data_IF_932234379814
#
_entry.id   IF_932234379814
#
_cell.length_a   1.000
_cell.length_b   1.000
_cell.length_c   1.000
_cell.angle_alpha   90.00
_cell.angle_beta   90.00
_cell.angle_gamma   90.00
#
_symmetry.space_group_name_H-M   'P 1'
#
loop_
_entity.id
_entity.type
_entity.pdbx_description
1 polymer ?
#
# COMPACT_ATOMS: atom_id res chain seq x y z
N UNK A 1 22.64 50.94 -4.33
CA UNK A 1 21.38 51.23 -4.45
C UNK A 1 20.96 49.28 -4.36
N UNK A 2 22.48 48.39 -4.14
CA UNK A 2 22.00 47.38 -3.51
C UNK A 2 21.38 46.57 -2.60
N UNK A 3 21.65 47.38 -1.59
CA UNK A 3 21.48 47.32 -0.11
C UNK A 3 20.12 47.71 0.13
N UNK A 4 19.16 48.22 -1.01
CA UNK A 4 17.66 48.65 -0.74
C UNK A 4 16.65 47.56 -1.05
N UNK A 5 17.21 46.77 -2.19
CA UNK A 5 16.52 45.83 -2.88
C UNK A 5 16.73 44.32 -1.86
N UNK A 6 17.51 44.42 -1.25
CA UNK A 6 17.88 43.23 -0.32
C UNK A 6 16.94 43.24 1.07
N UNK A 7 16.51 44.57 1.21
CA UNK A 7 15.39 44.87 2.51
C UNK A 7 14.16 44.34 1.89
N UNK A 8 14.11 44.61 0.91
CA UNK A 8 12.47 45.03 0.05
C UNK A 8 12.33 43.56 0.05
N UNK A 9 12.78 42.27 -0.70
CA UNK A 9 12.85 40.68 -0.85
C UNK A 9 12.48 40.07 0.15
N UNK A 10 13.01 40.47 1.45
CA UNK A 10 13.26 39.98 2.92
C UNK A 10 12.13 40.10 3.32
N UNK A 11 11.36 41.44 3.44
CA UNK A 11 9.68 41.60 3.43
C UNK A 11 8.75 41.24 2.94
N UNK A 12 8.84 40.92 1.83
CA UNK A 12 7.79 40.61 0.79
C UNK A 12 7.90 38.43 1.31
N UNK A 13 8.79 37.59 1.89
CA UNK A 13 8.40 36.65 2.29
C UNK A 13 7.88 36.41 3.65
N UNK A 14 7.72 37.04 4.69
CA UNK A 14 7.37 37.12 5.67
C UNK A 14 5.34 37.48 5.92
N UNK A 15 5.35 37.83 4.79
CA UNK A 15 3.48 37.64 4.08
C UNK A 15 2.73 36.35 3.99
N UNK A 16 3.56 35.57 3.95
CA UNK A 16 2.85 34.19 2.93
C UNK A 16 2.85 33.05 4.40
N UNK A 17 3.16 33.21 5.55
CA UNK A 17 2.78 32.37 6.24
C UNK A 17 1.83 32.29 6.98
N UNK A 18 0.39 32.35 6.58
CA UNK A 18 -1.30 32.90 7.32
C UNK A 18 -1.72 32.50 6.28
N UNK A 19 -1.70 31.65 5.55
CA UNK A 19 -3.10 31.26 4.99
C UNK A 19 -3.59 30.27 5.99
N UNK A 20 -4.80 30.82 6.87
CA UNK A 20 -5.75 29.79 7.94
C UNK A 20 -6.11 28.43 7.06
N UNK A 21 -6.11 27.46 7.68
CA UNK A 21 -6.90 26.31 7.72
C UNK A 21 -8.30 26.80 7.67
N UNK A 22 -9.43 26.87 6.79
CA UNK A 22 -10.95 26.91 7.46
C UNK A 22 -11.34 25.37 7.32
N UNK A 23 -11.54 24.91 8.58
CA UNK A 23 -12.07 24.37 9.03
C UNK A 23 -13.82 23.85 8.54
N UNK A 24 -14.16 22.88 7.70
CA UNK A 24 -15.66 22.93 7.33
C UNK A 24 -16.80 22.45 8.41
N UNK A 25 -17.47 23.04 8.71
CA UNK A 25 -18.44 23.11 9.69
C UNK A 25 -19.45 22.00 8.95
N UNK A 26 -19.67 21.08 9.53
CA UNK A 26 -20.65 20.07 9.18
C UNK A 26 -21.67 20.15 9.58
N UNK A 27 -22.62 21.16 8.96
CA UNK A 27 -24.39 21.28 9.40
C UNK A 27 -25.04 20.13 9.19
N UNK A 28 -25.08 19.16 10.46
CA UNK A 28 -26.08 18.41 10.36
C UNK A 28 -27.76 19.07 10.39
N UNK A 29 -28.16 18.77 9.51
CA UNK A 29 -30.28 20.03 9.36
C UNK A 29 -30.52 18.70 10.02
N UNK A 30 -30.70 18.77 10.86
CA UNK A 30 -32.37 17.89 11.37
C UNK A 30 -33.65 19.04 10.85
N UNK A 31 -34.06 17.95 10.04
CA UNK A 31 -35.84 18.04 9.91
C UNK A 31 -35.95 17.50 8.38
N UNK A 32 -36.45 15.91 9.24
CA UNK A 32 -37.94 15.47 8.63
C UNK A 32 -38.35 15.58 7.39
N UNK A 33 -38.62 15.09 6.56
CA UNK A 33 -39.58 14.88 5.67
C UNK A 33 -39.78 13.03 5.40
N UNK A 34 -40.65 12.33 6.03
CA UNK A 34 -40.63 10.72 5.74
C UNK A 34 -40.58 10.22 4.42
N UNK A 35 -40.21 8.94 4.95
CA UNK A 35 -41.70 7.46 4.88
C UNK A 35 -40.43 5.91 5.09
N UNK A 36 -41.06 5.62 5.85
CA UNK A 36 -41.45 4.34 6.95
C UNK A 36 -39.68 3.75 7.30
N UNK A 37 -39.52 3.61 8.44
CA UNK A 37 -39.14 2.38 9.05
C UNK A 37 -39.01 2.55 10.70
N UNK A 38 -39.34 1.13 11.39
CA UNK A 38 -39.04 1.14 12.67
C UNK A 38 -39.45 1.52 13.77
N UNK A 39 -40.38 2.81 13.77
CA UNK A 39 -40.69 3.47 14.94
C UNK A 39 -42.25 3.18 15.46
N UNK A 40 -42.53 1.99 15.17
CA UNK A 40 -43.79 1.65 16.09
C UNK A 40 -44.30 0.79 16.91
N UNK A 41 -42.98 -0.06 17.62
CA UNK A 41 -43.03 -0.95 18.31
C UNK A 41 -43.06 0.07 19.67
N UNK A 42 -44.36 -0.24 20.44
CA UNK A 42 -44.13 0.78 21.86
C UNK A 42 -44.58 0.13 23.24
N UNK A 43 -44.31 -1.70 22.62
CA UNK A 43 -43.90 -2.13 24.14
C UNK A 43 -42.95 -2.47 24.39
N UNK A 44 -42.36 -2.14 25.73
CA UNK A 44 -41.07 -2.72 26.89
C UNK A 44 -41.19 -4.28 26.73
N UNK A 45 -42.01 -5.02 26.72
CA UNK A 45 -42.55 -6.49 26.71
C UNK A 45 -42.66 -7.14 25.96
N UNK A 46 -42.29 -6.87 24.24
CA UNK A 46 -42.24 -7.28 23.10
C UNK A 46 -41.05 -7.25 22.07
N UNK A 47 -39.94 -7.63 23.18
CA UNK A 47 -38.52 -7.68 22.71
C UNK A 47 -38.46 -9.22 23.56
N UNK A 48 -38.35 -10.37 22.82
CA UNK A 48 -37.99 -11.65 23.36
C UNK A 48 -36.59 -11.86 22.85
N UNK A 49 -36.11 -11.45 24.19
CA UNK A 49 -34.37 -11.28 24.47
C UNK A 49 -33.83 -12.69 24.86
N UNK A 50 -34.74 -14.15 24.79
CA UNK A 50 -33.96 -14.95 25.13
C UNK A 50 -33.59 -16.27 24.13
N UNK A 51 -33.23 -15.36 23.19
CA UNK A 51 -32.24 -16.39 22.56
C UNK A 51 -30.93 -15.58 21.59
N UNK A 52 -30.02 -15.50 23.00
CA UNK A 52 -28.62 -16.13 22.33
C UNK A 52 -27.78 -15.86 23.26
N UNK A 53 -26.86 -17.13 23.90
CA UNK A 53 -26.12 -16.82 24.42
C UNK A 53 -24.37 -16.55 23.37
N UNK A 54 -24.87 -15.17 23.43
CA UNK A 54 -23.24 -14.27 22.64
C UNK A 54 -22.59 -13.77 23.60
N UNK A 55 -21.47 -14.33 23.79
CA UNK A 55 -20.40 -13.80 24.51
C UNK A 55 -19.64 -12.91 23.62
N UNK A 56 -19.45 -12.01 24.60
CA UNK A 56 -18.60 -10.55 23.92
C UNK A 56 -16.97 -10.61 23.31
N UNK A 57 -17.06 -12.11 23.41
CA UNK A 57 -16.20 -12.77 22.18
C UNK A 57 -15.92 -12.26 21.17
N UNK A 58 -17.80 -12.67 20.43
CA UNK A 58 -17.85 -12.69 19.19
C UNK A 58 -18.03 -10.92 18.46
N UNK A 59 -17.95 -9.60 19.07
CA UNK A 59 -18.16 -8.94 18.69
C UNK A 59 -16.86 -7.87 19.00
N UNK A 60 -15.55 -8.83 19.83
CA UNK A 60 -14.64 -7.93 19.28
C UNK A 60 -14.32 -8.19 17.02
N UNK A 61 -13.83 -7.31 17.04
CA UNK A 61 -13.00 -7.38 15.16
C UNK A 61 -11.54 -7.65 16.11
N UNK A 62 -11.46 -8.77 16.65
CA UNK A 62 -9.92 -9.50 16.43
C UNK A 62 -9.47 -9.14 15.54
N UNK A 63 -8.28 -8.42 15.20
CA UNK A 63 -7.52 -8.71 13.97
C UNK A 63 -7.40 -10.03 13.96
N UNK A 64 -7.97 -10.65 13.04
CA UNK A 64 -7.76 -12.42 12.65
C UNK A 64 -6.93 -12.24 12.30
N UNK A 65 -5.74 -12.80 12.42
CA UNK A 65 -4.49 -13.52 11.74
C UNK A 65 -3.17 -12.95 12.22
N UNK A 66 -2.32 -12.94 12.81
CA UNK A 66 -1.53 -12.96 13.41
C UNK A 66 -1.24 -14.75 13.61
N UNK A 67 -2.16 -15.52 13.90
CA UNK A 67 -2.02 -17.13 14.60
C UNK A 67 -2.36 -17.74 13.07
N UNK A 68 -3.23 -17.21 12.12
CA UNK A 68 -3.02 -18.21 10.56
C UNK A 68 -1.56 -17.43 9.52
N UNK A 69 -0.96 -17.00 9.52
CA UNK A 69 0.25 -16.62 8.90
C UNK A 69 1.25 -17.53 8.57
N UNK A 70 1.62 -18.09 7.72
CA UNK A 70 2.54 -18.97 7.22
C UNK A 70 3.96 -18.58 7.58
N UNK A 71 4.62 -19.41 8.49
CA UNK A 71 6.15 -19.10 8.69
C UNK A 71 7.25 -19.25 8.10
N UNK A 72 7.78 -17.93 7.66
CA UNK A 72 8.85 -17.87 7.07
C UNK A 72 10.37 -18.92 7.28
N UNK A 73 11.18 -19.18 6.58
CA UNK A 73 12.44 -20.19 6.92
C UNK A 73 13.23 -18.67 7.46
N UNK A 74 14.16 -19.36 8.42
CA UNK A 74 15.25 -18.36 9.00
C UNK A 74 16.29 -17.58 7.74
N UNK A 75 16.30 -16.32 8.54
CA UNK A 75 16.96 -15.60 7.28
C UNK A 75 18.09 -16.48 6.33
N UNK A 76 18.41 -16.44 5.40
CA UNK A 76 19.76 -17.15 4.77
C UNK A 76 21.10 -16.35 4.64
N UNK A 77 21.26 -15.42 5.61
CA UNK A 77 22.42 -14.71 5.40
C UNK A 77 23.59 -15.08 4.60
N UNK A 78 23.96 -16.35 4.99
CA UNK A 78 24.97 -17.34 4.59
C UNK A 78 25.43 -16.71 3.09
N UNK A 79 23.69 -17.08 2.53
CA UNK A 79 23.52 -16.72 0.85
C UNK A 79 23.22 -15.07 0.21
N UNK A 80 22.93 -13.92 1.12
CA UNK A 80 22.69 -12.75 0.92
C UNK A 80 23.99 -12.28 0.97
N UNK A 81 25.09 -12.42 1.95
CA UNK A 81 26.35 -12.02 2.02
C UNK A 81 26.98 -12.23 0.70
N UNK A 82 26.68 -13.29 -0.28
CA UNK A 82 27.42 -14.07 -1.59
C UNK A 82 27.11 -13.25 -2.62
N UNK A 83 25.77 -12.23 -2.61
CA UNK A 83 25.47 -11.55 -3.11
C UNK A 83 26.20 -10.11 -3.85
N UNK A 84 26.56 -10.03 -4.89
CA UNK A 84 26.95 -8.93 -5.41
C UNK A 84 26.28 -7.69 -4.98
N UNK A 85 26.98 -6.41 -4.24
CA UNK A 85 26.59 -5.43 -3.50
C UNK A 85 26.25 -3.91 -4.51
N UNK A 86 27.12 -3.93 -5.37
CA UNK A 86 27.26 -2.99 -6.52
C UNK A 86 26.93 -3.34 -7.97
N UNK A 87 26.66 -2.90 -8.56
CA UNK A 87 26.85 -3.27 -10.14
C UNK A 87 26.78 -1.98 -11.31
N UNK A 88 26.55 -2.46 -12.81
CA UNK A 88 26.85 -1.35 -13.52
C UNK A 88 25.34 -1.70 -14.62
N UNK A 89 24.96 -2.30 -14.28
CA UNK A 89 23.42 -2.89 -15.19
C UNK A 89 22.43 -1.99 -15.10
N UNK A 90 21.69 -1.90 -16.01
CA UNK A 90 20.52 -1.26 -16.22
C UNK A 90 19.64 -1.99 -17.13
N UNK A 91 18.62 -2.04 -16.13
CA UNK A 91 16.94 -3.08 -15.87
C UNK A 91 15.93 -1.71 -16.22
N UNK A 92 15.37 -1.33 -17.88
CA UNK A 92 14.49 -0.53 -17.80
C UNK A 92 13.24 -1.63 -18.80
N UNK A 93 12.09 -1.18 -18.37
CA UNK A 93 10.87 -2.03 -19.14
C UNK A 93 9.88 -1.01 -19.09
N UNK A 94 8.56 -1.65 -19.28
CA UNK A 94 7.29 -0.46 -19.11
C UNK A 94 6.17 -1.94 -18.32
N UNK A 95 5.94 -1.51 -17.07
CA UNK A 95 4.54 -2.34 -16.62
C UNK A 95 3.59 -1.60 -17.26
N UNK A 96 2.45 -2.73 -17.51
CA UNK A 96 1.43 -2.90 -17.47
C UNK A 96 0.30 -4.30 -17.57
N UNK A 97 -0.89 -3.94 -17.18
CA UNK A 97 -1.71 -5.72 -17.12
C UNK A 97 -2.67 -5.07 -18.60
N UNK A 98 -3.58 -6.43 -18.59
CA UNK A 98 -3.68 -6.11 -19.52
C UNK A 98 -5.39 -6.76 -18.78
N UNK A 99 -6.60 -5.92 -19.57
CA UNK A 99 -7.61 -5.33 -19.53
C UNK A 99 -8.52 -6.71 -19.87
N UNK A 100 -9.89 -7.20 -19.93
CA UNK A 100 -10.71 -8.11 -20.18
C UNK A 100 -10.62 -8.32 -22.18
N UNK A 101 -10.75 -6.99 -22.58
CA UNK A 101 -10.78 -6.75 -23.83
C UNK A 101 -9.01 -6.46 -24.62
N UNK A 102 -8.28 -7.38 -24.14
CA UNK A 102 -6.67 -7.48 -24.12
C UNK A 102 -5.99 -6.21 -24.38
N UNK A 103 -7.00 -4.65 -24.15
CA UNK A 103 -6.45 -3.26 -23.75
C UNK A 103 -4.99 -3.04 -22.75
N UNK A 104 -4.38 -2.88 -23.01
CA UNK A 104 -3.29 -2.27 -22.04
C UNK A 104 -3.23 -1.39 -21.35
N UNK A 105 -3.76 -1.65 -19.92
CA UNK A 105 -3.77 -0.51 -18.51
C UNK A 105 -2.18 -0.18 -17.87
N UNK A 106 -1.86 0.59 -18.46
CA UNK A 106 -0.37 1.19 -17.82
C UNK A 106 -0.17 1.05 -16.56
N UNK A 107 0.83 0.59 -16.01
CA UNK A 107 1.01 0.80 -14.47
C UNK A 107 1.23 1.83 -14.02
N UNK A 108 0.89 3.26 -13.96
CA UNK A 108 1.49 4.37 -13.69
C UNK A 108 1.74 4.80 -12.45
N UNK A 109 2.75 5.34 -12.02
CA UNK A 109 3.19 5.90 -10.64
C UNK A 109 3.37 4.36 -9.56
N UNK A 110 3.76 2.99 -9.91
CA UNK A 110 3.37 2.07 -9.73
C UNK A 110 5.30 1.87 -8.80
N UNK A 111 5.01 1.69 -7.84
CA UNK A 111 6.50 1.36 -7.51
C UNK A 111 7.06 -0.10 -7.43
N UNK A 112 7.97 -0.26 -7.70
CA UNK A 112 8.36 -1.82 -8.41
C UNK A 112 9.44 -2.13 -7.32
N UNK A 113 10.45 -3.30 -7.37
CA UNK A 113 11.05 -3.76 -6.60
C UNK A 113 11.61 -4.66 -7.26
N UNK A 114 13.13 -4.93 -6.97
CA UNK A 114 14.11 -5.94 -7.66
C UNK A 114 14.71 -6.96 -6.36
N UNK A 115 13.99 -8.01 -5.83
CA UNK A 115 14.62 -9.17 -5.16
C UNK A 115 15.21 -9.82 -5.41
N UNK A 116 16.26 -9.89 -4.87
CA UNK A 116 17.04 -11.21 -5.48
C UNK A 116 16.78 -12.35 -5.14
N UNK A 117 17.12 -13.44 -6.06
CA UNK A 117 16.65 -14.57 -5.93
C UNK A 117 17.25 -15.50 -4.90
N UNK A 118 16.49 -15.84 -3.94
CA UNK A 118 17.91 -16.56 -2.67
C UNK A 118 16.37 -17.72 -2.29
N UNK A 119 16.93 -18.92 -1.52
CA UNK A 119 15.56 -19.40 -0.91
C UNK A 119 14.71 -19.07 -0.03
N UNK A 120 15.13 -17.67 0.58
CA UNK A 120 14.24 -16.68 1.46
C UNK A 120 12.70 -15.82 0.48
N UNK A 121 13.11 -15.72 -1.06
CA UNK A 121 12.57 -15.41 -1.85
C UNK A 121 11.87 -15.95 -2.54
N UNK A 122 12.40 -17.41 -2.53
CA UNK A 122 11.76 -18.50 -3.67
C UNK A 122 10.86 -18.70 -2.53
N UNK A 123 11.06 -19.37 -1.07
CA UNK A 123 9.95 -19.59 -0.19
C UNK A 123 8.53 -18.29 -0.27
N UNK A 124 8.89 -17.03 -0.82
CA UNK A 124 7.86 -16.17 -0.80
C UNK A 124 7.08 -15.89 -1.93
N UNK A 125 8.13 -16.32 -3.13
CA UNK A 125 7.44 -16.63 -4.49
C UNK A 125 6.60 -18.14 -4.13
N UNK A 126 6.85 -19.02 -4.07
CA UNK A 126 5.86 -19.80 -4.56
C UNK A 126 4.84 -19.99 -3.11
N UNK A 127 5.37 -19.66 -2.02
CA UNK A 127 3.82 -19.32 -0.75
C UNK A 127 2.89 -18.71 -0.64
N UNK A 128 3.57 -17.36 -1.34
CA UNK A 128 2.61 -16.27 -0.68
C UNK A 128 2.22 -15.83 -2.34
N UNK A 129 2.68 -15.84 -3.48
CA UNK A 129 2.84 -14.88 -4.50
C UNK A 129 2.28 -16.08 -5.77
N UNK A 130 2.34 -17.44 -5.71
CA UNK A 130 1.94 -18.23 -6.61
C UNK A 130 0.29 -19.06 -5.15
N UNK A 131 0.76 -19.81 -4.43
CA UNK A 131 -0.08 -19.87 -3.35
C UNK A 131 -1.33 -19.19 -2.82
N UNK A 132 -1.12 -17.98 -2.40
CA UNK A 132 -1.50 -17.09 -2.08
C UNK A 132 -1.51 -17.07 -0.16
N UNK A 133 -0.94 -17.93 0.54
CA UNK A 133 -0.71 -17.66 1.54
C UNK A 133 -0.13 -16.26 2.16
N UNK A 134 -0.83 -15.79 3.60
CA UNK A 134 -0.36 -14.76 4.28
C UNK A 134 0.96 -14.93 4.48
N UNK A 135 2.25 -14.59 4.69
CA UNK A 135 3.08 -15.12 5.21
C UNK A 135 3.18 -14.03 6.31
N UNK A 136 4.34 -14.86 7.12
CA UNK A 136 4.52 -13.50 8.62
C UNK A 136 5.56 -12.77 8.22
N UNK A 137 5.90 -11.38 8.75
CA UNK A 137 6.54 -10.33 8.32
C UNK A 137 8.28 -10.71 8.30
N UNK A 138 8.81 -10.51 6.83
CA UNK A 138 9.50 -10.30 6.36
C UNK A 138 10.94 -9.85 7.16
N UNK A 139 12.27 -10.51 7.88
CA UNK A 139 13.18 -10.42 8.40
C UNK A 139 13.36 -8.87 7.97
N UNK A 140 14.06 -7.60 8.80
CA UNK A 140 14.18 -6.61 8.53
C UNK A 140 15.39 -5.80 7.71
N UNK A 141 16.66 -7.49 7.84
CA UNK A 141 17.91 -7.68 6.77
C UNK A 141 17.48 -7.76 5.15
N UNK A 142 16.73 -8.27 4.84
CA UNK A 142 15.93 -8.02 3.61
C UNK A 142 15.81 -7.07 2.50
N UNK A 143 15.61 -5.67 3.82
CA UNK A 143 15.60 -4.48 2.89
C UNK A 143 16.69 -3.75 2.39
N UNK A 144 17.91 -4.26 2.77
CA UNK A 144 19.82 -4.01 2.72
C UNK A 144 19.70 -4.50 0.98
N UNK A 145 18.74 -5.38 0.62
CA UNK A 145 19.33 -5.89 -0.56
C UNK A 145 17.96 -5.38 -1.44
N UNK A 146 16.81 -4.73 -1.49
CA UNK A 146 15.98 -4.70 -2.12
C UNK A 146 16.41 -3.55 -3.15
N UNK A 147 16.48 -3.52 -4.39
CA UNK A 147 16.48 -2.05 -4.82
C UNK A 147 14.88 -1.87 -5.26
N UNK A 148 14.66 0.06 -5.14
CA UNK A 148 12.94 -0.03 -5.70
C UNK A 148 13.35 1.27 -7.01
N UNK A 149 12.20 1.44 -7.36
CA UNK A 149 12.15 2.45 -8.35
C UNK A 149 10.63 2.78 -8.41
N UNK A 150 10.09 3.42 -8.93
CA UNK A 150 8.78 4.20 -9.53
C UNK A 150 8.88 3.95 -11.13
N UNK A 151 7.24 3.69 -11.52
CA UNK A 151 7.24 3.62 -13.12
C UNK A 151 6.41 5.24 -13.52
N UNK A 152 6.80 5.97 -14.46
CA UNK A 152 6.39 7.19 -14.98
C UNK A 152 4.64 6.87 -15.32
N UNK A 153 4.55 8.19 -15.44
CA UNK A 153 2.83 8.32 -16.02
C UNK A 153 2.53 7.27 -17.34
N UNK A 154 3.42 6.46 -18.21
CA UNK A 154 3.21 5.91 -19.06
C UNK A 154 3.38 4.42 -18.44
N UNK A 155 4.07 4.37 -17.42
CA UNK A 155 4.60 3.00 -16.98
C UNK A 155 5.64 2.50 -16.89
N UNK A 156 6.97 3.49 -17.61
CA UNK A 156 7.80 3.35 -17.82
C UNK A 156 8.87 3.55 -16.67
N UNK A 157 9.64 2.12 -16.27
CA UNK A 157 10.62 2.49 -15.45
C UNK A 157 11.90 2.27 -15.20
N UNK A 158 13.15 2.21 -14.99
CA UNK A 158 14.64 1.94 -14.72
C UNK A 158 15.29 1.98 -13.47
N UNK A 159 15.93 0.61 -13.23
CA UNK A 159 16.51 0.64 -12.16
C UNK A 159 18.07 0.68 -12.59
N UNK A 160 18.73 1.81 -11.47
CA UNK A 160 20.22 1.40 -12.29
C UNK A 160 21.13 0.79 -10.69
N UNK A 161 22.67 0.53 -11.90
CA UNK A 161 23.37 0.24 -10.53
C UNK A 161 23.30 -0.93 -10.43
N UNK A 162 22.51 -2.05 -11.20
CA UNK A 162 21.50 -3.18 -10.96
C UNK A 162 23.22 -4.46 -11.27
N UNK A 163 23.19 -5.05 -10.25
CA UNK A 163 24.53 -6.14 -9.85
C UNK A 163 23.94 -7.01 -10.75
N UNK A 164 25.05 -7.72 -10.95
CA UNK A 164 24.64 -9.47 -12.24
C UNK A 164 23.52 -10.31 -11.23
N UNK A 165 22.95 -10.96 -11.43
CA UNK A 165 22.41 -12.08 -10.79
C UNK A 165 20.78 -12.18 -11.42
N UNK A 166 20.42 -13.31 -10.27
CA UNK A 166 18.44 -13.57 -10.87
C UNK A 166 17.44 -12.61 -9.84
N UNK A 167 16.67 -12.09 -9.99
CA UNK A 167 16.00 -11.18 -9.41
C UNK A 167 14.61 -11.35 -9.85
N UNK A 168 12.94 -11.34 -8.41
CA UNK A 168 12.03 -11.03 -9.22
C UNK A 168 12.46 -9.51 -9.30
N UNK A 169 11.04 -9.46 -10.17
CA UNK A 169 11.35 -7.79 -10.14
C UNK A 169 8.98 -7.65 -9.87
N UNK A 170 9.15 -7.09 -9.13
CA UNK A 170 7.57 -6.90 -8.49
C UNK A 170 7.06 -5.62 -8.23
N UNK A 171 5.70 -5.79 -8.57
CA UNK A 171 4.98 -4.48 -8.92
C UNK A 171 3.34 -4.79 -8.68
N UNK A 172 2.87 -4.13 -7.97
CA UNK A 172 1.12 -3.94 -7.92
C UNK A 172 0.66 -2.72 -8.93
N UNK A 173 -0.16 -3.28 -9.85
CA UNK A 173 -0.67 -2.32 -10.71
C UNK A 173 -1.76 -2.48 -9.99
N UNK A 174 -2.61 -1.53 -9.26
CA UNK A 174 -4.18 -1.27 -9.19
C UNK A 174 -4.90 -0.47 -10.13
N UNK A 175 -6.19 -1.40 -10.85
CA UNK A 175 -7.04 -1.01 -11.64
C UNK A 175 -8.19 -0.98 -11.34
N UNK A 176 -9.48 -0.07 -11.36
CA UNK A 176 -10.28 -0.29 -11.80
C UNK A 176 -11.49 -0.51 -12.34
N UNK A 177 -12.35 0.09 -12.69
CA UNK A 177 -13.28 0.00 -13.93
C UNK A 177 -12.73 -0.51 -15.29
N UNK A 178 -11.06 0.31 -15.19
CA UNK A 178 -10.16 0.18 -16.61
C UNK A 178 -9.47 -0.92 -16.91
N UNK A 179 -9.41 -1.97 -15.95
CA UNK A 179 -9.51 -2.95 -15.98
C UNK A 179 -10.78 -4.10 -16.40
N UNK A 180 -11.90 -4.12 -16.07
CA UNK A 180 -13.21 -5.08 -16.35
C UNK A 180 -13.75 -4.94 -15.13
#
# INVERSE_FOLDING_TARGET
MFKIVTIMIMSLMAMSLFTGCVQPDIHLKKNTSNQNSWGDLTNADDVDMSDDNLTESEMMITEDGEENKLARIEFPASEYYRLARTGKGTVKGTIYVKDYYDKRVLGANTRLYLNPVTSYSEQWYEESYLGGYKMQKADSRLFNYLKFTASDKNGKFAFYGVPSGSYYLIGTVKCGEECG
#
